data_IF_938330582841
#
_entry.id   IF_938330582841
#
_cell.length_a   1.000
_cell.length_b   1.000
_cell.length_c   1.000
_cell.angle_alpha   90.00
_cell.angle_beta   90.00
_cell.angle_gamma   90.00
#
_symmetry.space_group_name_H-M   'P 1'
#
loop_
_entity.id
_entity.type
_entity.pdbx_description
1 polymer ?
#
# COMPACT_ATOMS: atom_id res chain seq x y z
N UNK A 1 1.95 21.52 11.10
CA UNK A 1 0.76 21.69 10.00
C UNK A 1 1.60 21.42 8.88
N UNK A 2 0.42 21.69 7.65
CA UNK A 2 1.06 21.11 6.03
C UNK A 2 1.47 21.91 5.64
N UNK A 3 1.79 23.08 5.37
CA UNK A 3 2.77 24.10 4.54
C UNK A 3 3.87 24.14 5.73
N UNK A 4 5.17 24.49 4.90
CA UNK A 4 6.30 24.99 5.43
C UNK A 4 5.76 26.23 5.63
N UNK A 5 6.51 27.01 6.73
CA UNK A 5 6.44 27.88 7.32
C UNK A 5 7.71 28.80 7.52
N UNK A 6 8.05 30.25 6.94
CA UNK A 6 9.39 30.53 7.00
C UNK A 6 9.62 30.97 8.26
N UNK A 7 11.08 30.79 8.47
CA UNK A 7 11.86 30.56 9.28
C UNK A 7 11.46 28.75 10.40
N UNK A 8 11.28 28.04 10.16
CA UNK A 8 11.14 26.96 10.54
C UNK A 8 12.71 25.98 10.55
N UNK A 9 12.54 25.20 11.83
CA UNK A 9 13.44 24.50 12.12
C UNK A 9 13.94 23.10 10.78
N UNK A 10 14.76 22.91 10.81
CA UNK A 10 14.88 21.35 9.45
C UNK A 10 14.39 19.87 10.30
N UNK A 11 14.54 20.41 11.75
CA UNK A 11 14.06 18.90 12.48
C UNK A 11 11.93 18.90 12.47
N UNK A 12 11.73 20.73 12.10
CA UNK A 12 10.44 20.95 12.13
C UNK A 12 9.93 20.55 10.51
N UNK A 13 10.63 20.07 9.38
CA UNK A 13 9.77 19.94 8.11
C UNK A 13 10.37 18.50 8.14
N UNK A 14 11.46 18.01 8.71
CA UNK A 14 11.53 16.54 8.74
C UNK A 14 10.78 15.40 9.56
N UNK A 15 10.20 16.40 10.46
CA UNK A 15 9.40 15.78 11.91
C UNK A 15 7.76 15.57 10.70
N UNK A 16 7.67 16.40 9.87
CA UNK A 16 6.44 16.86 9.29
C UNK A 16 5.18 15.83 8.96
N UNK A 17 6.30 14.91 7.77
CA UNK A 17 5.38 14.35 7.20
C UNK A 17 5.32 12.67 8.13
N UNK A 18 5.50 12.71 9.19
CA UNK A 18 5.94 11.64 10.48
C UNK A 18 4.10 11.89 10.72
N UNK A 19 4.11 13.17 11.67
CA UNK A 19 3.14 13.62 12.06
C UNK A 19 1.85 13.57 11.41
N UNK A 20 1.99 14.03 9.80
CA UNK A 20 0.78 14.45 9.50
C UNK A 20 0.14 13.04 9.07
N UNK A 21 1.26 11.62 8.53
CA UNK A 21 1.13 10.46 8.46
C UNK A 21 0.12 10.01 9.62
N UNK A 22 0.64 10.28 10.81
CA UNK A 22 0.42 9.73 12.01
C UNK A 22 -0.75 10.40 12.01
N UNK A 23 -1.34 11.68 12.25
CA UNK A 23 -2.81 12.29 12.45
C UNK A 23 -3.93 11.04 11.42
N UNK A 24 -3.38 11.56 9.72
CA UNK A 24 -4.63 10.78 8.91
C UNK A 24 -4.66 9.34 9.43
N UNK A 25 -3.28 8.61 9.89
CA UNK A 25 -4.05 7.59 10.53
C UNK A 25 -4.63 6.93 11.39
N UNK A 26 -4.94 8.02 12.25
CA UNK A 26 -5.70 8.02 13.31
C UNK A 26 -6.78 8.71 13.48
N UNK A 27 -7.35 9.11 12.14
CA UNK A 27 -8.74 9.45 11.65
C UNK A 27 -8.84 11.14 11.76
N UNK A 28 -7.97 12.33 12.47
CA UNK A 28 -8.33 13.28 12.71
C UNK A 28 -8.87 13.81 12.35
N UNK A 29 -10.13 14.35 12.67
CA UNK A 29 -10.90 14.95 11.43
C UNK A 29 -10.40 16.61 10.66
N UNK A 30 -9.68 16.97 11.19
CA UNK A 30 -8.96 18.80 11.50
C UNK A 30 -7.85 18.23 10.19
N UNK A 31 -7.27 17.01 10.55
CA UNK A 31 -5.98 16.72 9.40
C UNK A 31 -7.13 16.52 8.02
N UNK A 32 -7.81 15.57 8.24
CA UNK A 32 -8.72 15.15 7.34
C UNK A 32 -9.29 16.17 6.32
N UNK A 33 -10.13 17.04 6.87
CA UNK A 33 -10.21 18.52 6.17
C UNK A 33 -8.96 19.33 5.64
N UNK A 34 -8.10 19.79 6.12
CA UNK A 34 -7.32 20.08 6.17
C UNK A 34 -6.85 19.92 4.59
N UNK A 35 -6.40 18.74 4.60
CA UNK A 35 -5.96 17.34 3.44
C UNK A 35 -6.75 18.21 2.20
N UNK A 36 -7.92 17.71 2.55
CA UNK A 36 -9.61 17.95 1.20
C UNK A 36 -9.28 19.48 0.77
N UNK A 37 -8.99 20.24 1.71
CA UNK A 37 -9.23 22.07 1.10
C UNK A 37 -7.62 21.64 0.44
N UNK A 38 -6.35 21.57 1.05
CA UNK A 38 -5.64 21.65 -0.12
C UNK A 38 -5.51 20.29 -1.23
N UNK A 39 -6.65 19.84 -1.24
CA UNK A 39 -6.44 19.07 -2.28
C UNK A 39 -6.80 19.61 -3.38
N UNK A 40 -8.24 20.82 -2.89
CA UNK A 40 -9.22 21.56 -3.73
C UNK A 40 -8.37 22.28 -4.57
N UNK A 41 -7.78 23.15 -3.71
CA UNK A 41 -6.81 24.15 -4.24
C UNK A 41 -6.35 23.80 -4.77
N UNK A 42 -5.24 22.89 -5.11
CA UNK A 42 -4.73 22.41 -5.99
C UNK A 42 -4.93 21.37 -7.01
N UNK A 43 -6.07 20.73 -7.19
CA UNK A 43 -6.65 19.66 -7.92
C UNK A 43 -6.36 20.36 -9.74
N UNK A 44 -5.94 21.34 -10.22
CA UNK A 44 -5.49 21.05 -11.08
C UNK A 44 -4.56 21.37 -11.98
N UNK A 45 -3.19 21.17 -10.40
CA UNK A 45 -2.05 21.14 -10.65
C UNK A 45 -1.31 20.10 -9.50
N UNK A 46 -1.81 18.86 -9.46
CA UNK A 46 -1.77 17.82 -7.82
C UNK A 46 0.09 17.82 -8.37
N UNK A 47 0.87 17.79 -9.15
CA UNK A 47 2.39 17.28 -9.22
C UNK A 47 2.85 18.26 -8.21
N UNK A 48 2.25 19.62 -8.40
CA UNK A 48 3.16 21.01 -8.05
C UNK A 48 2.73 21.21 -6.68
N UNK A 49 2.07 20.29 -5.81
CA UNK A 49 1.61 20.35 -4.56
C UNK A 49 3.67 20.12 -4.07
N UNK A 50 3.93 20.41 -2.77
CA UNK A 50 5.48 20.29 -1.73
C UNK A 50 5.40 18.46 -1.56
N UNK A 51 6.09 18.49 -2.37
CA UNK A 51 6.83 16.36 -2.29
C UNK A 51 6.77 16.17 -0.95
N UNK A 52 6.73 16.69 0.55
CA UNK A 52 7.22 16.47 1.69
C UNK A 52 5.17 16.27 1.98
N UNK A 53 4.34 16.88 1.33
CA UNK A 53 3.09 16.55 1.53
C UNK A 53 1.90 15.58 0.60
N UNK A 54 2.48 15.67 -0.54
CA UNK A 54 1.72 15.49 -1.87
C UNK A 54 1.21 14.15 -1.59
N UNK A 55 1.85 12.68 -0.89
CA UNK A 55 1.50 11.77 -0.38
C UNK A 55 0.11 11.52 0.65
N UNK A 56 0.25 12.54 1.16
CA UNK A 56 -0.66 12.80 2.11
C UNK A 56 -2.38 13.07 2.04
N UNK A 57 -1.88 14.06 1.26
CA UNK A 57 -3.12 15.09 0.32
C UNK A 57 -4.00 13.90 -0.46
N UNK A 58 -3.15 13.31 -0.89
CA UNK A 58 -3.35 12.40 -2.09
C UNK A 58 -4.72 11.01 -1.72
N UNK A 59 -3.69 10.67 -0.44
CA UNK A 59 -3.79 9.45 -0.03
C UNK A 59 -5.46 10.32 0.73
N UNK A 60 -4.99 11.29 1.54
CA UNK A 60 -6.27 11.40 2.25
C UNK A 60 -7.53 11.46 1.36
N UNK A 61 -7.52 12.56 0.38
CA UNK A 61 -8.75 12.33 -1.10
C UNK A 61 -9.25 10.51 -1.30
N UNK A 62 -8.03 10.18 -1.38
CA UNK A 62 -8.88 8.86 -2.04
C UNK A 62 -9.22 8.27 -1.12
N UNK A 63 -9.07 7.95 0.29
CA UNK A 63 -9.38 7.23 1.22
C UNK A 63 -11.07 7.75 1.74
N UNK A 64 -11.06 9.08 1.93
CA UNK A 64 -11.87 9.91 2.28
C UNK A 64 -12.90 10.51 1.67
N UNK A 65 -12.57 11.09 0.10
CA UNK A 65 -13.72 12.00 -0.44
C UNK A 65 -13.03 11.09 -2.12
N UNK A 66 -13.01 9.74 -2.12
CA UNK A 66 -12.73 9.08 -3.18
C UNK A 66 -14.16 8.98 -4.25
N UNK A 67 -13.68 9.24 -5.53
CA UNK A 67 -14.64 8.82 -6.53
C UNK A 67 -14.27 8.41 -7.82
N UNK A 68 -15.46 7.64 -8.85
CA UNK A 68 -14.23 7.16 -9.79
C UNK A 68 -13.91 8.19 -11.08
N UNK A 69 -14.28 9.47 -10.92
CA UNK A 69 -14.00 10.39 -11.85
C UNK A 69 -12.30 11.07 -11.00
N UNK A 70 -12.02 11.03 -9.78
CA UNK A 70 -10.81 11.39 -9.47
C UNK A 70 -9.82 10.16 -9.18
N UNK A 71 -10.64 8.85 -9.51
CA UNK A 71 -9.37 7.82 -9.29
C UNK A 71 -9.02 7.67 -11.19
N UNK A 72 -9.70 7.88 -12.14
CA UNK A 72 -9.46 8.03 -13.35
C UNK A 72 -8.58 9.00 -14.00
N UNK A 73 -8.37 9.94 -13.12
CA UNK A 73 -8.30 11.13 -13.27
C UNK A 73 -6.53 10.94 -12.64
N UNK A 74 -5.91 10.67 -11.74
CA UNK A 74 -5.12 9.96 -11.14
C UNK A 74 -4.24 9.04 -11.54
N UNK A 75 -5.39 7.69 -12.08
CA UNK A 75 -4.48 6.43 -13.38
C UNK A 75 -4.05 7.39 -14.61
N UNK A 76 -5.05 8.20 -15.01
CA UNK A 76 -4.37 8.67 -15.83
C UNK A 76 -2.99 9.48 -16.09
N UNK A 77 -3.20 10.55 -15.06
CA UNK A 77 -1.12 10.91 -14.66
C UNK A 77 -0.39 10.72 -14.20
N UNK A 78 -0.64 9.20 -13.76
CA UNK A 78 0.32 8.12 -13.17
C UNK A 78 0.84 8.17 -14.90
N UNK A 79 -0.27 7.27 -15.78
CA UNK A 79 0.77 7.33 -17.13
C UNK A 79 1.25 8.24 -17.85
N UNK A 80 1.08 9.74 -17.91
CA UNK A 80 1.16 10.30 -18.56
C UNK A 80 2.46 11.43 -17.57
N UNK A 81 2.41 11.66 -16.67
CA UNK A 81 4.20 11.69 -15.65
C UNK A 81 5.14 11.24 -16.16
N UNK A 82 6.18 12.07 -15.69
CA UNK A 82 7.17 11.42 -16.02
C UNK A 82 7.96 11.54 -14.73
N UNK A 83 7.50 12.08 -14.07
CA UNK A 83 7.97 12.57 -12.16
C UNK A 83 7.76 10.83 -11.72
N UNK A 84 8.56 10.54 -11.32
CA UNK A 84 8.95 9.22 -10.59
C UNK A 84 8.12 9.12 -8.92
N UNK A 85 8.60 10.36 -8.27
CA UNK A 85 7.71 10.61 -7.17
C UNK A 85 6.70 10.34 -7.15
N UNK A 86 6.08 11.70 -8.06
CA UNK A 86 4.29 11.93 -8.37
C UNK A 86 4.02 10.23 -8.36
N UNK A 87 4.50 9.64 -9.38
CA UNK A 87 4.35 7.99 -9.76
C UNK A 87 4.22 7.33 -8.34
N UNK A 88 4.91 7.29 -7.72
CA UNK A 88 4.97 6.63 -6.08
C UNK A 88 3.66 7.23 -5.14
N UNK A 89 3.96 8.83 -5.28
CA UNK A 89 2.54 9.47 -4.87
C UNK A 89 1.12 9.13 -5.01
N UNK A 90 1.07 8.84 -6.44
CA UNK A 90 -0.31 8.11 -6.84
C UNK A 90 -0.59 6.86 -6.66
N UNK A 91 0.54 6.24 -6.51
CA UNK A 91 0.52 4.27 -6.42
C UNK A 91 -0.38 4.37 -5.09
N UNK A 92 0.55 5.18 -4.55
CA UNK A 92 0.26 5.13 -2.61
C UNK A 92 -1.25 5.96 -2.31
N UNK A 93 -1.81 6.46 -3.08
CA UNK A 93 -3.01 7.11 -3.26
C UNK A 93 -4.14 5.96 -3.59
N UNK A 94 -4.13 5.47 -4.66
CA UNK A 94 -4.95 5.06 -5.59
C UNK A 94 -4.69 3.16 -4.83
N UNK A 95 -4.03 2.70 -4.24
CA UNK A 95 -3.84 1.52 -3.45
C UNK A 95 -4.73 1.54 -2.03
N UNK A 96 -4.82 2.82 -1.79
CA UNK A 96 -5.47 3.30 -0.04
C UNK A 96 -7.00 3.48 -0.04
N UNK A 97 -7.39 3.09 -1.30
CA UNK A 97 -8.67 3.22 -1.70
C UNK A 97 -9.69 2.27 -0.32
N UNK A 98 -10.92 2.76 0.11
CA UNK A 98 -11.74 1.78 0.34
C UNK A 98 -12.92 1.28 -0.42
N UNK A 99 -13.48 1.76 -1.45
CA UNK A 99 -14.01 1.19 -2.01
C UNK A 99 -14.03 0.11 -3.03
N UNK A 100 -14.49 -0.11 -2.67
CA UNK A 100 -14.57 -1.95 -3.26
C UNK A 100 -14.65 -2.10 -4.82
N UNK A 101 -15.43 -1.17 -5.44
CA UNK A 101 -15.65 -0.94 -7.10
C UNK A 101 -14.28 -0.81 -7.66
N UNK A 102 -14.11 0.76 -7.10
CA UNK A 102 -12.20 0.93 -7.31
C UNK A 102 -11.09 0.51 -6.73
N UNK A 103 -11.20 -0.58 -6.09
CA UNK A 103 -10.29 -1.67 -5.44
C UNK A 103 -10.68 -2.65 -6.73
N UNK A 104 -11.61 -3.14 -7.14
CA UNK A 104 -11.77 -4.51 -8.24
C UNK A 104 -11.22 -3.49 -9.73
N UNK A 105 -11.39 -2.49 -9.72
CA UNK A 105 -11.04 -1.36 -10.94
C UNK A 105 -9.42 -1.47 -11.10
N UNK A 106 -8.89 -1.13 -9.83
CA UNK A 106 -7.23 -1.16 -9.77
C UNK A 106 -6.71 -2.69 -10.12
N UNK A 107 -7.24 -3.42 -9.23
CA UNK A 107 -6.88 -4.59 -9.48
C UNK A 107 -6.78 -5.27 -10.93
N UNK A 108 -7.96 -4.69 -11.66
CA UNK A 108 -8.04 -5.41 -13.00
C UNK A 108 -6.94 -4.42 -14.52
N UNK A 109 -6.39 -3.62 -13.73
CA UNK A 109 -5.13 -3.21 -14.15
C UNK A 109 -3.82 -3.60 -14.13
N UNK A 110 -3.46 -4.48 -13.14
CA UNK A 110 -2.56 -5.58 -12.84
C UNK A 110 -2.01 -5.83 -14.05
N UNK A 111 -3.03 -6.54 -15.05
CA UNK A 111 -1.99 -7.03 -16.25
C UNK A 111 -1.78 -6.23 -17.37
N UNK A 112 -2.26 -4.82 -17.31
CA UNK A 112 -2.86 -4.26 -18.42
C UNK A 112 -1.06 -3.22 -18.65
N UNK A 113 -0.25 -3.50 -19.04
CA UNK A 113 0.76 -2.77 -19.31
C UNK A 113 1.27 -1.30 -19.58
N UNK A 114 -0.44 -1.14 -20.40
CA UNK A 114 -0.63 0.55 -20.90
C UNK A 114 -0.93 1.28 -19.86
N UNK A 115 -1.11 0.73 -18.79
CA UNK A 115 -1.89 1.45 -17.24
C UNK A 115 -0.67 1.05 -16.20
N UNK A 116 -0.14 0.28 -15.95
CA UNK A 116 0.29 -0.33 -15.19
C UNK A 116 1.23 -1.52 -15.56
N UNK A 117 3.05 -0.61 -15.85
CA UNK A 117 3.79 -1.09 -16.27
C UNK A 117 4.56 -2.76 -15.56
N UNK A 118 4.92 -3.33 -16.06
CA UNK A 118 5.46 -4.63 -15.59
C UNK A 118 6.35 -4.88 -14.57
N UNK A 119 7.50 -3.29 -14.44
CA UNK A 119 8.31 -3.26 -13.34
C UNK A 119 7.69 -2.36 -12.27
N UNK A 120 6.74 -1.57 -12.64
CA UNK A 120 5.76 -0.94 -11.45
C UNK A 120 4.86 -2.11 -10.66
N UNK A 121 4.51 -2.84 -11.35
CA UNK A 121 3.46 -4.19 -10.81
C UNK A 121 3.63 -4.43 -9.20
N UNK A 122 5.04 -4.94 -8.99
CA UNK A 122 4.97 -5.51 -7.67
C UNK A 122 4.60 -3.78 -6.74
N UNK A 123 4.76 -2.79 -6.26
CA UNK A 123 4.54 -2.13 -6.10
C UNK A 123 3.16 -1.48 -5.92
N UNK A 124 2.02 -1.90 -6.67
CA UNK A 124 0.90 -1.72 -6.85
C UNK A 124 0.13 -3.22 -6.08
N UNK A 125 0.55 -3.97 -6.70
CA UNK A 125 0.49 -5.34 -5.94
C UNK A 125 0.51 -5.12 -4.22
N UNK A 126 1.81 -5.11 -3.95
CA UNK A 126 2.05 -4.57 -2.41
C UNK A 126 1.11 -3.37 -2.18
N UNK A 127 0.76 -2.07 -2.45
CA UNK A 127 0.03 -1.47 -1.58
C UNK A 127 -1.48 -1.62 -1.72
N UNK A 128 -1.95 -2.67 -2.79
CA UNK A 128 -3.38 -3.40 -2.48
C UNK A 128 -3.49 -4.53 -1.44
N UNK A 129 -2.73 -5.13 -1.55
CA UNK A 129 -2.28 -6.15 -0.24
C UNK A 129 -2.40 -5.79 0.88
N UNK A 130 -1.31 -4.42 1.02
CA UNK A 130 -1.74 -3.45 2.53
C UNK A 130 -2.42 -3.21 3.02
N UNK A 131 -3.25 -2.83 2.25
CA UNK A 131 -4.91 -2.30 2.75
C UNK A 131 -5.58 -3.74 2.91
N UNK A 132 -6.59 -2.90 4.21
CA UNK A 132 -7.42 -3.84 4.57
C UNK A 132 -8.72 -4.30 3.62
N UNK A 133 -8.97 -3.26 3.08
CA UNK A 133 -9.91 -3.51 2.03
C UNK A 133 -9.82 -4.01 0.90
N UNK A 134 -8.49 -3.92 0.46
CA UNK A 134 -7.93 -4.48 -0.83
C UNK A 134 -6.65 -5.98 -0.49
N UNK A 135 -7.03 -6.40 0.49
CA UNK A 135 -5.61 -7.61 0.87
C UNK A 135 -6.53 -8.83 0.40
N UNK A 136 -7.84 -8.78 0.60
CA UNK A 136 -8.47 -10.13 0.02
C UNK A 136 -8.21 -10.17 -1.55
N UNK A 137 -8.90 -8.98 -2.47
CA UNK A 137 -8.63 -8.61 -4.33
C UNK A 137 -7.13 -9.27 -4.58
N UNK A 138 -6.25 -8.29 -3.83
CA UNK A 138 -4.60 -8.83 -4.21
C UNK A 138 -4.52 -10.21 -3.96
N UNK A 139 -4.92 -10.96 -3.09
CA UNK A 139 -4.16 -12.13 -2.94
C UNK A 139 -5.11 -13.14 -3.47
N UNK A 140 -6.08 -12.98 -4.23
CA UNK A 140 -6.82 -14.09 -5.24
C UNK A 140 -6.52 -13.57 -6.34
N UNK A 141 -6.17 -12.22 -6.64
CA UNK A 141 -5.22 -12.16 -8.37
C UNK A 141 -4.27 -12.95 -8.13
N UNK A 142 -3.36 -13.00 -6.82
CA UNK A 142 -1.85 -13.43 -7.33
C UNK A 142 -1.82 -15.29 -7.34
N UNK A 143 -2.83 -15.60 -6.82
CA UNK A 143 -3.24 -17.09 -6.55
C UNK A 143 -3.71 -17.29 -8.22
N UNK A 144 -4.49 -16.64 -8.85
CA UNK A 144 -5.60 -17.22 -9.67
C UNK A 144 -4.77 -16.80 -11.09
N UNK A 145 -3.55 -15.66 -10.89
CA UNK A 145 -2.87 -15.31 -12.36
C UNK A 145 -1.32 -15.27 -11.71
N UNK A 146 -0.98 -16.45 -10.81
CA UNK A 146 0.51 -17.16 -10.31
C UNK A 146 0.92 -17.52 -12.03
N UNK A 147 0.52 -18.18 -13.00
CA UNK A 147 1.14 -18.23 -14.07
C UNK A 147 1.38 -16.91 -15.26
N UNK A 148 0.38 -16.66 -15.00
CA UNK A 148 0.65 -15.03 -16.07
C UNK A 148 1.86 -14.60 -15.07
N UNK A 149 1.96 -14.02 -13.97
CA UNK A 149 2.70 -13.43 -13.47
C UNK A 149 4.48 -14.25 -13.58
N UNK A 150 4.15 -15.49 -13.52
CA UNK A 150 5.42 -16.91 -13.48
C UNK A 150 6.12 -16.21 -15.34
N UNK A 151 5.08 -16.14 -16.20
CA UNK A 151 5.62 -15.85 -17.86
C UNK A 151 5.78 -14.87 -18.09
N UNK A 152 5.34 -13.22 -17.60
CA UNK A 152 5.37 -12.22 -17.39
C UNK A 152 6.82 -11.69 -17.15
N UNK A 153 6.40 -11.83 -16.00
CA UNK A 153 7.86 -11.08 -15.40
C UNK A 153 9.05 -12.37 -14.31
N UNK A 154 8.26 -13.40 -14.70
CA UNK A 154 9.71 -14.81 -14.10
C UNK A 154 10.85 -14.42 -13.93
N UNK A 155 11.26 -14.10 -15.37
CA UNK A 155 12.83 -13.62 -15.64
C UNK A 155 13.59 -12.68 -14.79
N UNK A 156 12.64 -11.42 -14.32
CA UNK A 156 12.89 -10.55 -13.67
C UNK A 156 13.94 -10.85 -12.19
N UNK A 157 14.45 -10.20 -11.38
CA UNK A 157 15.18 -10.31 -10.45
C UNK A 157 14.65 -10.39 -9.31
N UNK A 158 13.50 -9.63 -9.53
CA UNK A 158 12.24 -8.87 -8.33
C UNK A 158 11.39 -10.26 -8.40
N UNK A 159 11.21 -11.33 -9.10
CA UNK A 159 9.88 -12.08 -9.17
C UNK A 159 10.04 -12.82 -7.84
N UNK A 160 10.86 -13.29 -7.37
CA UNK A 160 11.22 -13.99 -5.75
C UNK A 160 10.41 -13.16 -4.88
N UNK A 161 10.60 -12.09 -4.78
CA UNK A 161 10.25 -11.12 -3.74
C UNK A 161 9.16 -10.56 -3.80
N UNK A 162 8.23 -11.15 -4.38
CA UNK A 162 6.66 -11.43 -4.41
C UNK A 162 6.26 -11.90 -3.20
N UNK A 163 6.86 -13.28 -3.11
CA UNK A 163 6.81 -14.18 -1.91
C UNK A 163 7.09 -13.52 -0.20
N UNK A 164 7.99 -12.03 -0.39
CA UNK A 164 8.86 -11.64 0.30
C UNK A 164 7.60 -10.95 1.01
N UNK A 165 7.16 -9.93 -0.34
CA UNK A 165 6.58 -8.90 -0.04
C UNK A 165 4.82 -9.37 0.74
N UNK A 166 4.48 -10.57 0.48
CA UNK A 166 3.31 -11.32 1.12
C UNK A 166 3.66 -11.64 2.31
N UNK A 167 4.78 -12.35 3.08
CA UNK A 167 4.70 -12.08 3.70
C UNK A 167 5.77 -11.23 5.15
N UNK A 168 5.78 -10.02 4.23
CA UNK A 168 5.85 -8.76 5.34
C UNK A 168 4.05 -8.25 5.80
N UNK A 169 3.47 -8.70 4.53
CA UNK A 169 2.16 -8.31 5.15
C UNK A 169 1.71 -9.01 6.32
N UNK A 170 1.17 -10.29 5.95
CA UNK A 170 0.96 -11.70 6.63
C UNK A 170 1.08 -11.55 7.89
N UNK A 171 -0.11 -11.43 9.31
CA UNK A 171 0.38 -11.54 10.07
C UNK A 171 -1.12 -12.31 11.00
N UNK A 172 -1.67 -13.09 10.09
CA UNK A 172 -2.58 -13.96 10.70
C UNK A 172 -2.95 -15.38 10.61
N UNK A 173 -3.18 -16.01 11.58
CA UNK A 173 -3.24 -17.78 10.95
C UNK A 173 -4.15 -18.02 9.82
N UNK A 174 -4.89 -17.43 9.70
CA UNK A 174 -5.67 -17.71 8.32
C UNK A 174 -4.82 -17.85 6.80
N UNK A 175 -4.16 -16.49 7.37
CA UNK A 175 -2.97 -15.55 5.99
C UNK A 175 -1.69 -16.81 6.12
N UNK A 176 -1.51 -17.32 7.37
CA UNK A 176 -0.38 -18.08 7.31
C UNK A 176 -0.51 -19.55 6.47
N UNK A 177 -2.08 -20.39 6.74
CA UNK A 177 -2.17 -21.21 6.60
C UNK A 177 -2.45 -21.37 4.93
N UNK A 178 -3.08 -20.03 4.24
CA UNK A 178 -3.69 -19.92 3.26
C UNK A 178 -1.92 -19.77 2.43
N UNK A 179 -1.18 -19.44 2.79
CA UNK A 179 0.42 -18.96 2.41
C UNK A 179 0.95 -20.13 2.41
N UNK A 180 1.31 -21.21 3.19
CA UNK A 180 1.88 -22.50 3.29
C UNK A 180 0.66 -22.92 2.09
N UNK A 181 -0.78 -23.27 2.09
CA UNK A 181 -1.26 -24.48 0.92
C UNK A 181 -0.74 -23.53 -0.38
N UNK A 182 -0.73 -22.45 -0.51
CA UNK A 182 -0.51 -21.97 -2.18
C UNK A 182 1.35 -21.78 -2.70
N UNK A 183 2.29 -21.45 -1.59
CA UNK A 183 3.42 -21.55 -1.97
C UNK A 183 4.45 -23.11 -1.40
N UNK A 184 3.67 -23.84 -0.82
CA UNK A 184 5.13 -24.93 -0.12
C UNK A 184 5.00 -26.16 -1.54
N UNK A 185 3.50 -25.80 -2.34
CA UNK A 185 3.75 -26.94 -3.26
C UNK A 185 5.02 -26.47 -4.34
N UNK A 186 4.95 -25.20 -4.40
CA UNK A 186 6.28 -24.43 -5.29
C UNK A 186 7.49 -24.72 -4.68
N UNK A 187 7.67 -25.23 -3.80
CA UNK A 187 9.31 -25.37 -3.00
C UNK A 187 10.41 -25.78 -4.13
N UNK A 188 10.00 -26.80 -4.96
CA UNK A 188 10.87 -27.59 -5.70
C UNK A 188 10.87 -26.59 -7.01
N UNK A 189 10.60 -25.36 -7.14
CA UNK A 189 10.71 -24.62 -8.16
C UNK A 189 12.21 -23.69 -8.13
N UNK A 190 13.07 -24.03 -8.65
CA UNK A 190 14.28 -23.02 -8.64
C UNK A 190 14.05 -21.99 -8.83
N UNK A 191 14.80 -21.07 -7.87
CA UNK A 191 14.47 -19.73 -7.01
C UNK A 191 13.98 -19.33 -5.98
N UNK A 192 13.26 -20.02 -6.31
CA UNK A 192 11.87 -19.82 -4.91
C UNK A 192 12.00 -20.73 -3.64
N UNK A 193 12.53 -21.51 -3.45
CA UNK A 193 12.89 -22.73 -2.29
C UNK A 193 13.79 -21.75 -1.44
N UNK A 194 14.49 -20.84 -1.61
CA UNK A 194 14.69 -19.74 0.26
C UNK A 194 13.62 -19.48 0.74
N UNK A 195 13.13 -17.99 -0.80
CA UNK A 195 12.29 -17.17 -0.39
C UNK A 195 10.93 -17.73 0.53
N UNK A 196 10.69 -19.01 0.34
CA UNK A 196 9.33 -19.96 0.42
C UNK A 196 9.67 -20.17 2.42
N UNK A 197 10.79 -20.75 2.37
CA UNK A 197 11.07 -21.31 3.38
C UNK A 197 11.17 -20.41 4.55
N UNK A 198 12.19 -19.35 4.30
CA UNK A 198 12.04 -18.14 5.08
C UNK A 198 10.99 -17.15 5.74
N UNK A 199 10.15 -17.05 4.72
CA UNK A 199 8.80 -16.30 4.37
C UNK A 199 7.69 -17.08 5.38
N UNK A 200 7.59 -18.36 5.10
CA UNK A 200 6.94 -18.90 6.08
C UNK A 200 7.06 -19.18 7.76
N UNK A 201 8.46 -18.55 7.70
CA UNK A 201 9.38 -18.34 9.30
C UNK A 201 8.51 -16.95 9.89
N UNK A 202 8.71 -16.28 8.50
CA UNK A 202 8.24 -15.05 9.25
C UNK A 202 7.07 -14.76 9.44
N UNK A 203 6.13 -15.34 8.93
CA UNK A 203 4.74 -15.05 9.36
C UNK A 203 4.65 -15.70 10.07
N UNK A 204 4.85 -17.01 10.50
CA UNK A 204 4.92 -17.97 11.63
C UNK A 204 5.17 -17.31 12.99
N UNK A 205 6.49 -16.51 13.05
CA UNK A 205 6.76 -15.47 13.91
C UNK A 205 6.20 -14.97 14.38
N UNK A 206 5.41 -13.93 13.29
CA UNK A 206 4.75 -12.75 13.45
C UNK A 206 3.47 -13.12 14.45
N UNK A 207 3.20 -13.72 13.77
CA UNK A 207 1.78 -14.49 14.17
C UNK A 207 1.41 -15.27 15.76
N UNK A 208 2.84 -15.57 16.06
CA UNK A 208 2.89 -15.89 17.27
C UNK A 208 3.43 -14.83 18.04
N UNK A 209 3.80 -13.78 17.87
CA UNK A 209 3.88 -12.26 18.65
C UNK A 209 2.77 -12.03 18.77
N UNK A 210 2.35 -12.02 17.95
CA UNK A 210 0.73 -11.09 17.85
C UNK A 210 -0.01 -12.29 18.99
N UNK A 211 -0.02 -13.63 18.77
CA UNK A 211 -1.03 -14.32 19.93
C UNK A 211 -0.43 -14.27 21.26
N UNK A 212 0.96 -14.12 21.45
CA UNK A 212 1.14 -14.22 22.98
C UNK A 212 1.17 -12.51 23.01
N UNK A 213 1.20 -11.71 22.67
CA UNK A 213 1.33 -10.19 23.32
C UNK A 213 -0.34 -10.03 23.10
N UNK A 214 -1.33 -10.02 22.61
CA UNK A 214 -2.56 -9.75 22.50
C UNK A 214 -3.36 -9.28 24.19
N UNK A 215 -3.71 -10.65 24.53
CA UNK A 215 -3.54 -9.85 25.88
C UNK A 215 -3.51 -8.99 26.21
N UNK A 216 -2.08 -8.77 26.99
CA UNK A 216 -1.16 -7.99 27.87
C UNK A 216 -1.40 -6.41 27.12
N UNK A 217 -1.47 -6.20 25.71
CA UNK A 217 -1.08 -5.04 24.53
C UNK A 217 -2.81 -4.59 25.16
N UNK A 218 -4.08 -5.03 24.79
CA UNK A 218 -4.79 -4.69 24.98
C UNK A 218 -5.31 -4.45 26.37
N UNK A 219 -4.86 -4.84 27.25
CA UNK A 219 -5.00 -4.82 28.81
C UNK A 219 -4.20 -4.05 29.12
N UNK A 220 -3.15 -2.95 28.68
CA UNK A 220 -2.24 -1.87 29.17
C UNK A 220 -2.86 -0.50 27.91
N UNK A 221 -3.48 -0.71 26.85
CA UNK A 221 -4.53 0.13 25.95
C UNK A 221 -5.73 0.28 27.13
N UNK A 222 -5.98 -0.20 27.59
CA UNK A 222 -7.59 -0.40 28.13
C UNK A 222 -7.74 0.66 29.48
N UNK A 223 -5.78 0.14 30.22
CA UNK A 223 -5.92 1.76 30.79
C UNK A 223 -5.34 2.93 30.66
N UNK A 224 -5.54 3.18 29.59
CA UNK A 224 -4.94 4.61 28.87
C UNK A 224 -6.43 4.97 28.15
N UNK A 225 -6.75 4.18 27.21
CA UNK A 225 -8.11 4.72 26.89
C UNK A 225 -9.40 5.18 27.79
N UNK A 226 -10.24 6.43 28.09
CA UNK A 226 -10.80 6.63 29.13
C UNK A 226 -12.07 6.85 28.31
#
# INVERSE_FOLDING_TARGET
>A
GWQPKAGESNDDQLTRPYILSAALYAENADAIASAHTLFNQNKENLAGLSADIRVFVLKNEVKNFGSDALFDQLLADYRKTADASYKQDICAALTSTTDASLIAKLVSKFEDADTIKPQDLRAWFRGVLANNDGQQAAWDWIRNDWQWLEDTVGGDMEFATYITVIAGIFHTQQRLDEFKAFFEPKIPTPGLTREIKMDISVIDSRVSLVQDEKADVNAAISQVIK
#
